data_IF_802537638403
#
_entry.id   IF_802537638403
#
_cell.length_a   1.000
_cell.length_b   1.000
_cell.length_c   1.000
_cell.angle_alpha   90.00
_cell.angle_beta   90.00
_cell.angle_gamma   90.00
#
_symmetry.space_group_name_H-M   'P 1'
#
loop_
_entity.id
_entity.type
_entity.pdbx_description
1 polymer ?
#
# COMPACT_ATOMS: atom_id res chain seq x y z
N UNK A 1 -15.28 -0.60 3.32
CA UNK A 1 -15.98 0.73 3.21
C UNK A 1 -14.92 1.71 3.92
N UNK A 2 -14.20 2.92 3.04
CA UNK A 2 -13.26 4.02 3.43
C UNK A 2 -14.08 4.98 4.55
N UNK A 3 -13.36 4.74 5.71
CA UNK A 3 -13.94 5.66 6.87
C UNK A 3 -13.12 6.97 5.88
N UNK A 4 -13.63 8.43 5.70
CA UNK A 4 -13.04 9.13 5.12
C UNK A 4 -13.06 9.92 6.82
N UNK A 5 -11.72 9.79 7.28
CA UNK A 5 -11.50 10.50 8.80
C UNK A 5 -11.79 12.26 8.10
N UNK A 6 -12.82 12.72 8.41
CA UNK A 6 -12.61 14.53 8.19
C UNK A 6 -11.62 15.30 9.16
N UNK A 7 -10.33 15.52 8.67
CA UNK A 7 -9.05 15.91 9.22
C UNK A 7 -9.52 17.79 8.78
N UNK A 8 -10.95 18.07 9.82
CA UNK A 8 -11.13 19.21 9.80
C UNK A 8 -10.72 20.04 11.48
N UNK A 9 -9.80 21.12 11.13
CA UNK A 9 -9.06 21.73 12.08
C UNK A 9 -9.89 22.82 13.00
N UNK A 10 -11.55 22.71 12.78
CA UNK A 10 -12.37 23.50 13.44
C UNK A 10 -12.44 22.94 14.16
N UNK A 11 -12.53 21.87 15.16
CA UNK A 11 -12.65 21.23 16.12
C UNK A 11 -11.74 21.46 17.32
N UNK A 12 -10.24 22.23 17.30
CA UNK A 12 -9.19 22.61 17.93
C UNK A 12 -9.89 23.86 18.64
N UNK A 13 -10.27 23.99 20.05
CA UNK A 13 -10.25 25.06 20.47
C UNK A 13 -9.01 25.43 21.62
N UNK A 14 -8.52 26.06 21.21
CA UNK A 14 -6.79 26.42 21.84
C UNK A 14 -6.64 26.86 23.21
N UNK A 15 -8.51 27.02 23.65
CA UNK A 15 -7.78 27.42 25.15
C UNK A 15 -8.40 26.89 26.26
N UNK A 16 -8.63 25.37 25.71
CA UNK A 16 -8.77 24.21 26.83
C UNK A 16 -8.40 23.64 27.53
N UNK A 17 -8.28 22.78 27.97
CA UNK A 17 -7.18 21.66 28.53
C UNK A 17 -7.06 20.67 27.97
N UNK A 18 -6.08 20.21 27.34
CA UNK A 18 -6.00 18.92 26.30
C UNK A 18 -6.99 17.57 26.93
N UNK A 19 -7.77 17.22 26.35
CA UNK A 19 -8.58 15.93 26.49
C UNK A 19 -8.80 14.77 25.76
N UNK A 20 -8.76 13.38 25.77
CA UNK A 20 -9.36 12.84 24.32
C UNK A 20 -9.92 13.04 23.89
N UNK A 21 -10.63 13.01 23.06
CA UNK A 21 -11.52 12.51 22.16
C UNK A 21 -12.42 11.63 21.92
N UNK A 22 -10.95 10.77 20.66
CA UNK A 22 -11.63 9.81 20.74
C UNK A 22 -10.33 8.63 20.04
N UNK A 23 -10.42 7.46 19.82
CA UNK A 23 -8.78 6.82 19.80
C UNK A 23 -10.01 5.28 18.86
N UNK A 24 -8.99 5.29 17.57
CA UNK A 24 -9.31 3.78 16.75
C UNK A 24 -8.46 3.53 16.08
N UNK A 25 -8.44 2.13 16.43
CA UNK A 25 -7.86 1.10 15.69
C UNK A 25 -7.66 1.14 14.63
N UNK A 26 -6.75 1.10 13.34
CA UNK A 26 -6.73 1.17 11.89
C UNK A 26 -6.05 0.13 11.50
N UNK A 27 -6.76 -0.94 10.69
CA UNK A 27 -6.39 -1.98 10.07
C UNK A 27 -4.92 -1.03 9.37
N UNK A 28 -4.11 -2.34 8.69
CA UNK A 28 -2.85 -2.08 7.60
C UNK A 28 -3.08 -2.32 6.42
N UNK A 29 -4.11 -3.23 5.93
CA UNK A 29 -4.77 -3.98 4.76
C UNK A 29 -4.13 -4.65 4.30
N UNK A 30 -2.81 -5.13 4.36
CA UNK A 30 -1.89 -5.32 3.71
C UNK A 30 -1.52 -7.32 4.62
N UNK A 31 -1.11 -8.45 4.22
CA UNK A 31 -1.00 -9.23 4.40
C UNK A 31 0.58 -9.04 5.16
N UNK A 32 1.34 -10.02 5.92
CA UNK A 32 2.64 -9.95 5.77
C UNK A 32 3.57 -11.04 5.26
N UNK A 33 5.15 -10.54 5.52
CA UNK A 33 5.60 -11.78 3.89
C UNK A 33 6.94 -12.16 5.06
N UNK A 34 7.00 -13.67 4.99
CA UNK A 34 8.12 -14.21 5.73
C UNK A 34 9.47 -13.35 5.67
N UNK A 35 10.51 -13.44 6.39
CA UNK A 35 11.46 -12.29 6.43
C UNK A 35 11.43 -11.05 6.11
N UNK A 36 9.98 -10.44 6.20
CA UNK A 36 10.26 -8.89 6.10
C UNK A 36 10.40 -8.50 7.65
N UNK A 37 10.72 -7.31 7.67
CA UNK A 37 11.07 -6.08 8.82
C UNK A 37 10.28 -5.11 8.46
N UNK A 38 9.40 -4.93 9.78
CA UNK A 38 8.79 -3.59 10.23
C UNK A 38 7.83 -3.72 9.31
N UNK A 39 6.97 -4.82 9.07
CA UNK A 39 5.73 -5.20 8.27
C UNK A 39 4.61 -4.14 9.27
N UNK A 40 3.70 -3.16 8.76
CA UNK A 40 2.90 -2.22 9.21
C UNK A 40 1.90 -3.37 9.60
N UNK A 41 1.39 -3.61 10.93
CA UNK A 41 -0.04 -4.52 11.03
C UNK A 41 -1.26 -3.47 11.53
N UNK A 42 -1.07 -2.55 12.34
CA UNK A 42 -2.00 -1.46 12.55
C UNK A 42 -1.32 -0.14 12.98
N UNK A 43 -2.33 0.85 13.01
CA UNK A 43 -1.91 2.02 13.33
C UNK A 43 -3.24 2.10 14.64
N UNK A 44 -2.89 2.80 15.37
CA UNK A 44 -3.61 3.45 16.88
C UNK A 44 -3.99 5.51 16.27
N UNK A 45 -5.10 5.76 16.02
CA UNK A 45 -5.45 7.16 15.88
C UNK A 45 -5.56 7.77 17.15
N UNK A 46 -4.83 8.27 17.64
CA UNK A 46 -5.41 9.24 18.87
C UNK A 46 -5.92 10.69 18.71
N UNK A 47 -7.03 11.07 18.99
CA UNK A 47 -7.96 12.41 18.65
C UNK A 47 -8.11 13.05 19.72
N UNK A 48 -7.26 14.33 20.25
CA UNK A 48 -7.46 15.06 21.02
C UNK A 48 -7.97 16.18 21.06
N UNK A 49 -8.64 17.22 21.64
CA UNK A 49 -9.12 18.61 21.82
C UNK A 49 -8.34 19.28 22.69
N UNK A 50 -8.17 20.53 22.80
CA UNK A 50 -7.83 21.77 23.64
C UNK A 50 -5.87 21.67 23.41
N UNK A 51 -5.18 22.33 23.91
CA UNK A 51 -3.97 22.56 23.76
C UNK A 51 -3.10 22.98 24.84
N UNK A 52 -3.94 23.36 26.28
CA UNK A 52 -3.35 23.32 27.40
C UNK A 52 -2.85 22.38 28.00
N UNK A 53 -1.74 22.36 28.50
CA UNK A 53 -1.32 20.49 29.23
C UNK A 53 -1.49 19.55 28.42
N UNK A 54 -0.70 19.51 27.37
CA UNK A 54 -0.05 18.09 26.30
C UNK A 54 -0.33 16.95 27.14
N UNK A 55 -1.13 15.91 27.36
CA UNK A 55 -1.15 14.63 27.42
C UNK A 55 -0.49 14.18 26.63
N UNK A 56 0.42 13.51 27.68
CA UNK A 56 1.28 12.36 27.64
C UNK A 56 0.89 10.64 27.50
N UNK A 57 1.16 9.81 26.00
CA UNK A 57 1.20 8.98 26.23
C UNK A 57 2.20 7.92 26.65
N UNK A 58 1.95 7.26 27.56
CA UNK A 58 2.39 6.79 28.74
C UNK A 58 2.97 5.38 28.46
N UNK A 59 1.98 4.19 27.85
CA UNK A 59 1.56 2.76 27.91
C UNK A 59 0.41 2.97 26.78
N UNK A 60 1.17 1.54 25.88
CA UNK A 60 -0.01 0.68 24.82
C UNK A 60 0.12 -0.28 24.72
N UNK A 61 -0.73 -1.17 25.58
CA UNK A 61 -1.16 -2.81 25.90
C UNK A 61 -1.55 -3.47 24.02
N UNK A 62 -1.03 -4.57 23.67
CA UNK A 62 -0.82 -5.50 22.96
C UNK A 62 -1.22 -6.72 23.36
N UNK A 63 -2.38 -7.43 22.64
CA UNK A 63 -2.87 -8.79 22.81
C UNK A 63 -2.91 -9.46 21.42
N UNK A 64 -2.20 -10.51 21.51
CA UNK A 64 -1.68 -11.35 20.56
C UNK A 64 -2.37 -13.01 20.81
N UNK A 65 -3.13 -13.11 21.91
CA UNK A 65 -3.37 -14.51 22.12
C UNK A 65 -3.83 -15.81 21.14
N UNK A 66 -4.53 -15.11 19.99
CA UNK A 66 -5.09 -15.43 19.21
C UNK A 66 -4.15 -16.02 17.86
N UNK A 67 -3.09 -15.43 18.16
CA UNK A 67 -1.94 -15.28 17.10
C UNK A 67 -1.60 -17.19 16.97
N UNK A 68 -1.22 -17.88 15.74
CA UNK A 68 -1.20 -18.72 15.18
C UNK A 68 -0.05 -19.39 15.84
N UNK A 69 1.27 -18.74 16.00
CA UNK A 69 2.54 -19.13 16.78
C UNK A 69 3.33 -18.17 16.67
N UNK A 70 3.55 -17.29 17.76
CA UNK A 70 4.41 -16.25 17.73
C UNK A 70 5.67 -16.58 17.59
N UNK A 71 5.89 -17.46 17.53
CA UNK A 71 7.30 -17.72 17.36
C UNK A 71 8.01 -17.09 15.24
N UNK A 72 6.73 -16.80 14.77
CA UNK A 72 6.63 -16.42 13.27
C UNK A 72 6.96 -15.23 13.73
N UNK A 73 6.90 -14.22 14.67
CA UNK A 73 6.99 -12.67 14.47
C UNK A 73 8.27 -12.94 15.40
N UNK A 74 9.31 -12.41 15.22
CA UNK A 74 10.69 -11.67 15.86
C UNK A 74 10.44 -10.94 16.65
N UNK A 75 9.87 -9.74 16.34
CA UNK A 75 10.07 -8.75 17.16
C UNK A 75 8.47 -7.73 16.52
N UNK A 76 8.09 -6.62 17.58
CA UNK A 76 7.20 -5.99 17.76
C UNK A 76 7.88 -4.36 17.67
N UNK A 77 7.51 -3.89 17.13
CA UNK A 77 7.59 -2.23 16.92
C UNK A 77 6.42 -1.50 17.34
N UNK A 78 6.65 -0.11 18.15
CA UNK A 78 5.51 0.91 18.58
C UNK A 78 6.17 2.21 18.28
N UNK A 79 5.75 2.87 16.97
CA UNK A 79 6.62 3.82 16.51
C UNK A 79 5.32 5.36 16.58
N UNK A 80 6.12 6.43 16.95
CA UNK A 80 4.72 7.59 17.53
C UNK A 80 5.38 8.02 16.31
N UNK A 81 4.40 8.51 15.07
CA UNK A 81 4.18 9.21 13.72
C UNK A 81 4.00 10.91 13.92
N UNK A 82 3.46 11.11 15.17
CA UNK A 82 2.61 12.48 15.40
C UNK A 82 1.31 12.50 14.42
N UNK A 83 1.24 13.68 13.77
CA UNK A 83 0.18 13.85 12.63
C UNK A 83 0.09 13.35 11.37
N UNK A 84 1.26 12.40 11.27
CA UNK A 84 0.70 11.75 9.96
C UNK A 84 1.10 10.40 9.70
N UNK A 85 -0.15 9.72 8.99
CA UNK A 85 -0.70 8.54 8.85
C UNK A 85 0.17 7.59 7.98
N UNK A 86 0.91 8.25 7.40
CA UNK A 86 2.26 7.79 6.62
C UNK A 86 2.68 6.22 7.24
N UNK A 87 2.79 5.22 6.04
CA UNK A 87 3.65 3.90 6.75
C UNK A 87 4.59 4.10 6.70
N UNK A 88 5.30 4.74 5.92
CA UNK A 88 6.64 5.01 5.97
C UNK A 88 7.76 5.60 6.96
N UNK A 89 7.05 6.60 7.81
CA UNK A 89 7.59 7.33 8.96
C UNK A 89 7.51 6.83 10.07
N UNK A 90 8.95 6.95 10.15
CA UNK A 90 9.11 6.05 11.85
C UNK A 90 9.65 7.35 12.60
N UNK A 91 8.95 7.77 13.28
CA UNK A 91 9.52 9.12 14.04
C UNK A 91 10.49 9.07 15.11
N UNK A 92 9.76 8.49 16.14
CA UNK A 92 10.11 8.26 17.64
C UNK A 92 9.83 6.99 17.81
N UNK A 93 10.33 5.94 18.44
CA UNK A 93 10.26 4.92 18.83
C UNK A 93 9.81 4.85 20.11
N UNK A 94 8.43 4.45 19.89
CA UNK A 94 7.78 4.13 21.72
C UNK A 94 8.07 2.97 22.57
N UNK A 95 8.33 2.08 21.80
CA UNK A 95 8.38 0.31 22.33
C UNK A 95 9.67 -0.64 21.44
N UNK A 96 9.87 -1.03 21.60
CA UNK A 96 10.13 -2.53 21.42
C UNK A 96 10.09 -3.77 21.93
N UNK A 97 9.82 -4.84 21.22
CA UNK A 97 9.45 -6.03 21.95
C UNK A 97 9.88 -7.15 21.48
N UNK A 98 11.15 -7.83 21.48
CA UNK A 98 11.52 -8.88 20.85
C UNK A 98 11.18 -9.91 21.33
N UNK A 99 10.87 -11.11 20.63
CA UNK A 99 9.87 -12.35 21.37
C UNK A 99 8.63 -12.11 21.79
N UNK A 100 8.04 -11.85 20.98
CA UNK A 100 6.66 -11.33 21.41
C UNK A 100 5.79 -12.73 22.18
N UNK A 101 5.40 -12.04 23.20
CA UNK A 101 4.21 -12.88 24.20
C UNK A 101 2.70 -12.66 23.58
N UNK A 102 2.19 -13.75 24.38
CA UNK A 102 0.54 -13.12 24.25
C UNK A 102 0.05 -12.14 24.67
N UNK A 103 0.46 -11.61 25.57
CA UNK A 103 0.16 -10.08 25.83
C UNK A 103 1.23 -9.07 26.15
N UNK A 104 1.37 -7.89 25.53
CA UNK A 104 2.79 -7.09 25.52
C UNK A 104 2.18 -5.81 26.28
N UNK A 105 2.73 -5.05 26.94
CA UNK A 105 2.85 -4.01 27.23
C UNK A 105 3.94 -2.77 27.27
N UNK A 106 3.93 -1.91 26.15
CA UNK A 106 5.32 -0.85 25.68
C UNK A 106 5.14 0.53 26.74
N UNK A 107 6.17 0.68 27.56
CA UNK A 107 5.88 1.95 28.20
C UNK A 107 6.88 3.10 27.54
N UNK A 108 6.61 4.45 27.45
CA UNK A 108 7.65 5.38 27.17
C UNK A 108 8.21 5.62 28.82
N UNK A 109 9.13 5.09 28.29
CA UNK A 109 10.32 5.65 29.38
C UNK A 109 10.79 6.54 29.58
N UNK A 110 11.29 7.01 27.90
CA UNK A 110 11.78 8.33 28.31
C UNK A 110 11.12 9.66 28.06
N UNK A 111 9.58 9.41 28.08
CA UNK A 111 8.40 10.44 28.22
C UNK A 111 8.97 11.06 27.02
N UNK A 112 8.89 10.70 25.81
CA UNK A 112 9.45 11.15 24.59
C UNK A 112 7.94 11.46 23.71
N UNK A 113 6.84 10.81 23.93
CA UNK A 113 5.35 11.19 23.10
C UNK A 113 4.60 11.90 24.12
N UNK A 114 4.52 13.39 23.85
CA UNK A 114 3.41 13.82 23.99
C UNK A 114 2.17 14.66 22.71
N UNK A 115 1.36 14.25 22.70
CA UNK A 115 0.17 14.44 22.18
C UNK A 115 -0.11 16.20 21.87
N UNK A 116 -0.08 16.23 20.26
CA UNK A 116 -0.22 17.39 19.75
C UNK A 116 -1.60 17.82 19.63
N UNK A 117 -2.34 19.21 19.71
CA UNK A 117 -3.65 19.18 19.55
C UNK A 117 -4.23 18.55 17.90
N UNK A 118 -5.19 18.14 17.72
CA UNK A 118 -5.92 17.06 16.81
C UNK A 118 -5.70 15.82 16.93
N UNK A 119 -4.91 15.02 15.51
CA UNK A 119 -5.21 13.67 15.13
C UNK A 119 -3.21 13.59 16.11
N UNK A 120 -3.36 12.25 16.40
CA UNK A 120 -1.77 11.17 16.86
C UNK A 120 -2.05 10.32 16.45
N UNK A 121 -1.17 9.48 15.58
CA UNK A 121 -1.06 7.99 15.15
C UNK A 121 0.40 7.81 15.78
N UNK A 122 0.08 5.99 16.24
CA UNK A 122 0.93 5.12 16.28
C UNK A 122 0.64 4.44 15.45
N UNK A 123 2.26 3.33 14.87
CA UNK A 123 2.26 2.38 14.29
C UNK A 123 2.91 1.37 15.01
N UNK A 124 2.16 0.31 14.78
CA UNK A 124 2.88 -1.11 15.54
C UNK A 124 3.28 -1.88 14.06
N UNK A 125 4.30 -2.43 13.98
CA UNK A 125 4.85 -3.01 13.14
C UNK A 125 5.53 -4.18 13.36
N UNK A 126 5.72 -5.56 12.53
CA UNK A 126 6.27 -6.42 13.15
C UNK A 126 7.12 -6.81 12.25
N UNK A 127 8.57 -7.32 12.93
CA UNK A 127 9.28 -8.26 11.91
C UNK A 127 9.20 -9.87 12.31
N UNK A 128 8.72 -10.50 10.84
CA UNK A 128 8.48 -11.86 10.65
C UNK A 128 9.93 -12.57 10.44
N UNK A 129 9.73 -13.82 11.17
CA UNK A 129 10.70 -14.47 11.01
C UNK A 129 10.88 -14.75 9.61
N UNK A 130 11.95 -15.61 9.21
CA UNK A 130 12.66 -15.93 7.61
C UNK A 130 11.73 -17.13 7.73
N UNK A 131 11.73 -17.88 8.82
CA UNK A 131 10.83 -19.67 8.75
C UNK A 131 10.21 -19.63 9.38
N UNK A 132 8.86 -18.58 9.07
CA UNK A 132 7.54 -18.61 9.58
C UNK A 132 7.02 -19.29 8.57
N UNK A 133 5.89 -20.05 9.21
CA UNK A 133 5.07 -20.86 8.33
C UNK A 133 4.11 -19.92 7.46
N UNK A 134 3.90 -20.17 6.01
CA UNK A 134 3.30 -19.33 5.26
C UNK A 134 1.67 -20.03 5.60
N UNK A 135 0.88 -19.01 5.52
CA UNK A 135 -0.69 -19.39 5.89
C UNK A 135 -1.14 -19.29 6.98
N UNK A 136 -0.15 -18.92 8.37
CA UNK A 136 0.01 -18.56 9.76
C UNK A 136 -0.62 -17.34 9.84
N UNK A 137 -1.44 -16.98 11.01
CA UNK A 137 -2.48 -15.69 11.66
C UNK A 137 -1.88 -14.73 12.26
N UNK A 138 -0.99 -14.00 12.12
CA UNK A 138 -1.31 -13.04 13.38
C UNK A 138 -2.18 -12.29 13.44
N UNK A 139 -2.64 -12.60 14.77
CA UNK A 139 -4.41 -11.81 15.27
C UNK A 139 -3.50 -11.03 16.68
N UNK A 140 -4.11 -9.61 16.13
CA UNK A 140 -3.73 -9.01 17.61
C UNK A 140 -4.72 -7.48 17.36
N UNK A 141 -5.04 -7.08 18.76
CA UNK A 141 -5.73 -6.34 19.55
C UNK A 141 -4.87 -5.32 20.33
N UNK A 142 -5.94 -3.96 20.63
CA UNK A 142 -5.19 -2.83 21.57
C UNK A 142 -6.68 -2.97 22.21
N UNK A 143 -6.10 -3.62 23.52
CA UNK A 143 -7.08 -3.85 24.90
C UNK A 143 -7.33 -1.89 25.05
N UNK A 144 -5.92 -1.83 25.36
CA UNK A 144 -5.97 -0.66 26.11
C UNK A 144 -4.71 0.26 25.64
N UNK A 145 -4.45 2.00 26.30
CA UNK A 145 -3.37 2.70 26.32
C UNK A 145 -3.71 3.85 27.44
N UNK A 146 -2.53 4.33 28.17
CA UNK A 146 -2.87 5.08 28.94
C UNK A 146 -2.36 6.69 28.35
N UNK A 147 -2.87 7.68 28.36
CA UNK A 147 -2.69 8.93 28.66
C UNK A 147 -2.57 9.66 30.30
N UNK A 148 -1.06 9.97 30.40
CA UNK A 148 -1.29 10.05 32.11
C UNK A 148 -1.26 8.94 32.73
N UNK A 149 -1.88 9.12 33.31
CA UNK A 149 -1.92 8.17 34.77
C UNK A 149 -3.62 7.16 34.07
N UNK A 150 -4.12 7.85 33.15
CA UNK A 150 -5.69 7.06 32.64
C UNK A 150 -5.26 6.24 31.76
N UNK A 151 -6.43 5.06 32.19
CA UNK A 151 -6.50 4.00 31.15
C UNK A 151 -7.58 4.38 30.19
N UNK A 152 -7.77 3.69 28.88
CA UNK A 152 -8.73 4.20 27.82
C UNK A 152 -8.54 2.49 26.93
N UNK A 153 -9.50 2.41 26.42
CA UNK A 153 -9.89 1.48 25.60
C UNK A 153 -10.19 1.95 23.97
N UNK A 154 -9.45 1.90 22.48
CA UNK A 154 -9.82 2.38 21.72
C UNK A 154 -11.09 1.87 21.29
N UNK A 155 -11.58 2.27 19.96
CA UNK A 155 -12.52 1.94 19.43
C UNK A 155 -12.08 1.27 18.55
N UNK A 156 -12.50 -0.24 17.98
CA UNK A 156 -12.15 -1.02 17.14
C UNK A 156 -13.46 -1.16 16.12
N UNK A 157 -12.88 -0.61 14.65
CA UNK A 157 -13.75 -0.69 13.54
C UNK A 157 -14.17 -2.32 13.12
N UNK A 158 -12.84 -3.27 13.12
CA UNK A 158 -13.30 -4.42 12.41
C UNK A 158 -13.12 -5.51 13.64
N UNK A 159 -13.06 -5.11 14.59
CA UNK A 159 -12.38 -6.41 16.03
C UNK A 159 -11.14 -6.72 16.41
N UNK A 160 -10.71 -7.86 15.66
CA UNK A 160 -8.96 -8.28 16.00
C UNK A 160 -8.89 -8.00 15.09
N UNK A 161 -7.40 -7.67 14.33
CA UNK A 161 -6.60 -7.17 13.31
C UNK A 161 -5.87 -8.29 13.06
N UNK A 162 -6.16 -8.85 11.93
CA UNK A 162 -5.49 -10.21 11.21
C UNK A 162 -4.48 -10.35 9.60
N UNK A 163 -3.39 -10.58 9.90
CA UNK A 163 -2.25 -10.65 8.86
C UNK A 163 -2.16 -11.90 9.11
N UNK A 164 -2.38 -12.03 7.24
CA UNK A 164 -1.89 -13.52 7.30
C UNK A 164 -0.65 -14.04 6.92
N UNK A 165 0.68 -14.59 7.31
CA UNK A 165 1.68 -14.50 6.50
C UNK A 165 1.96 -15.10 5.10
N UNK A 166 2.67 -15.01 4.33
CA UNK A 166 2.40 -15.14 2.90
C UNK A 166 4.15 -15.52 3.04
N UNK A 167 4.03 -16.45 1.57
CA UNK A 167 5.65 -16.73 0.95
C UNK A 167 6.42 -15.47 0.51
N UNK A 168 7.51 -15.27 0.87
CA UNK A 168 8.25 -14.63 0.58
C UNK A 168 8.44 -14.93 -0.96
N UNK A 169 9.05 -13.94 -2.02
CA UNK A 169 9.48 -14.25 -3.21
C UNK A 169 11.56 -14.48 -2.96
N UNK A 170 11.95 -14.25 -2.07
CA UNK A 170 12.99 -14.11 -1.35
C UNK A 170 13.43 -15.59 -0.80
N UNK A 171 12.10 -16.34 -0.88
CA UNK A 171 12.19 -17.68 -0.11
C UNK A 171 11.78 -18.95 -1.12
N UNK A 172 10.99 -18.34 -2.06
CA UNK A 172 10.69 -19.66 -3.00
C UNK A 172 10.38 -18.28 -4.58
N UNK A 173 11.35 -19.06 -5.12
CA UNK A 173 11.58 -18.67 -6.78
C UNK A 173 10.63 -18.67 -7.83
N UNK A 174 9.59 -19.16 -7.39
CA UNK A 174 8.49 -19.64 -7.77
C UNK A 174 7.26 -18.53 -7.97
N UNK A 175 7.23 -17.64 -6.73
CA UNK A 175 6.39 -16.58 -6.43
C UNK A 175 7.45 -15.06 -6.94
N UNK A 176 6.05 -14.29 -7.49
CA UNK A 176 6.36 -13.27 -8.00
C UNK A 176 5.24 -12.38 -7.74
N UNK A 177 5.19 -10.85 -7.02
CA UNK A 177 4.59 -10.26 -6.40
C UNK A 177 4.26 -9.38 -7.27
N UNK A 178 3.15 -8.70 -7.78
CA UNK A 178 3.08 -7.95 -8.35
C UNK A 178 1.95 -7.07 -7.84
N UNK A 179 2.41 -5.57 -8.05
CA UNK A 179 1.49 -4.80 -7.49
C UNK A 179 1.12 -3.73 -9.00
N UNK A 180 -0.32 -3.59 -9.08
CA UNK A 180 -0.83 -2.90 -10.23
C UNK A 180 -1.26 -1.33 -9.74
N UNK A 181 -1.38 -0.48 -10.17
CA UNK A 181 -1.78 0.85 -9.61
C UNK A 181 -1.93 2.06 -10.04
N UNK A 182 -3.23 2.72 -10.57
CA UNK A 182 -2.33 3.95 -11.37
C UNK A 182 -3.30 4.95 -10.03
N UNK A 183 -1.75 5.97 -9.82
CA UNK A 183 -1.56 6.50 -8.88
C UNK A 183 -2.27 7.91 -9.31
N UNK A 184 -3.29 8.39 -10.02
CA UNK A 184 -4.02 9.56 -10.24
C UNK A 184 -2.85 10.52 -10.59
N UNK A 185 -1.88 11.28 -11.76
CA UNK A 185 -1.59 12.29 -12.37
C UNK A 185 -0.19 12.30 -11.29
N UNK A 186 0.36 11.18 -10.79
CA UNK A 186 1.70 11.34 -10.26
C UNK A 186 1.03 11.49 -8.13
N UNK A 187 -0.25 10.82 -8.40
CA UNK A 187 -0.28 11.15 -6.51
C UNK A 187 -0.37 12.70 -6.40
N UNK A 188 -0.63 13.53 -6.89
CA UNK A 188 -0.49 15.06 -6.53
C UNK A 188 -1.62 15.29 -6.03
N UNK A 189 -3.07 15.12 -6.30
CA UNK A 189 -4.32 15.19 -5.97
C UNK A 189 -4.77 14.99 -4.60
N UNK A 190 -3.67 14.25 -3.50
CA UNK A 190 -3.61 14.27 -1.94
C UNK A 190 -2.72 15.06 -1.28
N UNK A 191 -2.28 15.94 -2.35
CA UNK A 191 -1.38 17.90 -1.31
C UNK A 191 -0.25 16.45 -1.81
N UNK A 192 0.87 17.77 -1.14
CA UNK A 192 2.40 17.76 -1.26
C UNK A 192 2.90 16.34 -0.67
N UNK A 193 2.40 15.58 -0.16
CA UNK A 193 2.46 14.18 0.35
C UNK A 193 2.30 13.18 -0.74
N UNK A 194 1.78 13.36 -1.61
CA UNK A 194 1.15 12.37 -2.25
C UNK A 194 2.16 11.59 -2.93
N UNK A 195 3.21 12.29 -3.73
CA UNK A 195 3.85 11.37 -3.86
C UNK A 195 4.61 10.23 -2.94
N UNK A 196 4.80 10.95 -1.75
CA UNK A 196 5.60 10.15 -0.76
C UNK A 196 4.82 8.79 0.02
N UNK A 197 3.43 9.37 0.21
CA UNK A 197 2.85 8.58 0.82
C UNK A 197 2.46 6.75 -0.68
N UNK A 198 2.38 6.93 -1.70
CA UNK A 198 2.54 6.06 -3.26
C UNK A 198 3.85 5.42 -2.80
N UNK A 199 5.24 6.12 -2.59
CA UNK A 199 6.01 5.44 -2.31
C UNK A 199 5.82 4.54 -0.87
N UNK A 200 5.59 4.71 0.03
CA UNK A 200 5.59 4.04 1.28
C UNK A 200 4.36 2.81 1.02
N UNK A 201 3.11 3.39 0.27
CA UNK A 201 2.65 1.81 -0.02
C UNK A 201 3.16 1.03 -1.08
N UNK A 202 3.92 1.20 -1.96
CA UNK A 202 4.58 0.23 -2.62
C UNK A 202 5.70 -0.63 -2.00
N UNK A 203 6.18 0.50 -1.07
CA UNK A 203 7.39 -0.51 -0.31
C UNK A 203 6.46 -1.14 0.63
N UNK A 204 5.24 -0.99 1.22
CA UNK A 204 4.64 -1.50 2.21
C UNK A 204 4.15 -3.17 1.79
N UNK A 205 3.59 -2.95 0.52
CA UNK A 205 3.38 -3.93 -0.52
C UNK A 205 4.19 -5.29 -1.07
N UNK A 206 5.44 -4.97 -0.47
CA UNK A 206 7.02 -5.19 -0.77
C UNK A 206 6.65 -6.25 -2.24
N UNK A 207 6.07 -5.60 -3.26
CA UNK A 207 6.09 -5.99 -4.50
C UNK A 207 7.06 -6.35 -4.95
N UNK A 208 7.57 -7.27 -6.20
CA UNK A 208 8.66 -7.79 -6.90
C UNK A 208 8.42 -6.62 -8.13
N UNK A 209 7.72 -6.41 -8.76
CA UNK A 209 7.26 -5.76 -10.15
C UNK A 209 5.96 -4.89 -9.65
N UNK A 210 5.91 -3.54 -10.09
CA UNK A 210 5.04 -2.78 -10.20
C UNK A 210 4.56 -2.13 -11.69
N UNK A 211 3.49 -2.14 -11.97
CA UNK A 211 3.13 -1.47 -13.19
C UNK A 211 2.07 -0.47 -12.69
N UNK A 212 3.00 0.84 -13.16
CA UNK A 212 2.11 1.90 -12.70
C UNK A 212 1.62 2.73 -13.62
N UNK A 213 0.67 3.47 -13.68
CA UNK A 213 -0.06 4.56 -14.64
C UNK A 213 -0.03 5.75 -13.82
N UNK A 214 0.05 7.03 -14.94
CA UNK A 214 0.09 7.91 -14.59
C UNK A 214 0.56 8.68 -13.78
N UNK A 215 2.27 8.27 -13.72
CA UNK A 215 3.16 8.62 -13.09
C UNK A 215 3.70 10.04 -12.83
N UNK A 216 3.77 10.36 -14.76
CA UNK A 216 3.93 11.88 -14.80
C UNK A 216 4.90 12.73 -14.12
N UNK A 217 5.78 12.42 -14.27
CA UNK A 217 7.07 13.49 -13.25
C UNK A 217 7.44 12.62 -12.07
N UNK A 218 6.92 11.67 -11.31
CA UNK A 218 7.21 11.08 -10.10
C UNK A 218 7.91 10.15 -10.21
N UNK A 219 8.11 8.80 -11.29
CA UNK A 219 9.03 8.20 -11.48
C UNK A 219 10.18 7.96 -10.95
N UNK A 220 10.91 9.01 -11.29
CA UNK A 220 12.44 8.52 -10.53
C UNK A 220 12.91 8.78 -9.12
N UNK A 221 11.99 9.53 -8.38
CA UNK A 221 11.91 9.47 -7.12
C UNK A 221 11.75 7.98 -6.51
N UNK A 222 10.50 7.81 -7.19
CA UNK A 222 9.76 6.40 -6.71
C UNK A 222 11.22 4.90 -7.02
N UNK A 223 11.70 4.95 -8.05
CA UNK A 223 12.87 4.33 -8.24
C UNK A 223 13.63 4.47 -7.72
N UNK A 224 14.44 5.54 -7.20
CA UNK A 224 15.45 6.22 -5.84
C UNK A 224 15.38 5.71 -4.65
N UNK A 225 13.73 5.63 -4.37
CA UNK A 225 13.15 5.10 -3.35
C UNK A 225 13.52 3.60 -3.39
N UNK A 226 13.25 3.19 -4.02
CA UNK A 226 12.65 1.24 -4.00
C UNK A 226 14.30 0.92 -4.52
N UNK A 227 15.24 1.63 -4.93
CA UNK A 227 16.01 1.05 -5.26
C UNK A 227 15.80 -0.03 -6.45
N UNK A 228 15.01 0.11 -7.05
CA UNK A 228 14.18 -1.27 -8.62
C UNK A 228 15.03 -0.94 -9.71
N UNK A 229 14.70 -1.26 -10.74
CA UNK A 229 15.23 -1.18 -11.94
C UNK A 229 13.75 -0.48 -12.48
N UNK A 230 13.87 0.36 -13.20
CA UNK A 230 12.99 1.13 -13.68
C UNK A 230 12.81 1.21 -15.36
N UNK A 231 11.75 1.13 -15.77
CA UNK A 231 11.51 1.50 -17.69
C UNK A 231 9.97 2.02 -17.85
N UNK A 232 10.58 3.43 -18.59
CA UNK A 232 9.02 4.35 -18.70
C UNK A 232 9.71 4.45 -20.31
N UNK A 233 8.54 4.94 -21.30
CA UNK A 233 8.94 5.92 -22.53
C UNK A 233 9.68 6.85 -22.34
N UNK A 234 9.28 8.16 -20.86
CA UNK A 234 10.21 9.34 -20.79
C UNK A 234 9.58 9.63 -18.98
N UNK A 235 10.72 10.45 -18.45
CA UNK A 235 10.06 10.56 -17.22
C UNK A 235 8.64 12.03 -16.84
N UNK A 236 8.66 11.84 -18.01
CA UNK A 236 6.52 12.69 -17.84
C UNK A 236 5.58 11.81 -18.52
N UNK A 237 5.64 10.71 -18.74
CA UNK A 237 5.21 9.71 -19.65
C UNK A 237 3.88 9.11 -18.67
N UNK A 238 2.75 8.79 -18.95
CA UNK A 238 1.44 7.79 -18.30
C UNK A 238 2.35 6.40 -17.81
N UNK A 239 3.22 6.37 -18.37
CA UNK A 239 3.34 4.33 -17.70
C UNK A 239 4.97 4.27 -17.37
N UNK A 240 5.10 3.64 -16.23
CA UNK A 240 6.20 2.53 -15.79
C UNK A 240 5.65 1.68 -15.06
N UNK A 241 6.97 1.10 -15.39
CA UNK A 241 7.46 -0.50 -14.79
C UNK A 241 8.59 -0.14 -13.47
N UNK A 242 8.38 -0.50 -12.43
CA UNK A 242 9.52 -1.06 -11.55
C UNK A 242 9.75 -2.59 -10.74
N UNK A 243 10.97 -2.94 -11.38
CA UNK A 243 11.13 -4.17 -10.69
C UNK A 243 12.70 -4.58 -10.57
N UNK A 244 12.62 -5.79 -9.14
CA UNK A 244 13.44 -5.99 -8.57
C UNK A 244 14.45 -6.67 -9.07
N UNK A 245 13.42 -7.20 -10.64
CA UNK A 245 14.79 -8.29 -11.33
C UNK A 245 15.22 -7.35 -12.39
N UNK A 246 16.13 -7.75 -13.08
CA UNK A 246 17.10 -6.79 -13.87
C UNK A 246 15.66 -6.88 -15.55
N UNK A 247 15.89 -5.87 -16.27
CA UNK A 247 14.90 -5.73 -17.44
C UNK A 247 16.19 -5.94 -18.54
N UNK A 248 16.12 -7.01 -19.05
CA UNK A 248 16.90 -7.47 -19.98
C UNK A 248 16.28 -7.37 -21.83
N UNK A 249 15.04 -6.64 -21.76
CA UNK A 249 14.88 -6.14 -23.05
C UNK A 249 13.32 -5.14 -22.89
N UNK A 250 14.10 -4.44 -23.63
CA UNK A 250 12.81 -3.24 -23.68
C UNK A 250 12.29 -3.43 -24.93
N UNK A 251 11.06 -3.98 -25.14
CA UNK A 251 10.39 -4.04 -26.41
C UNK A 251 9.53 -2.46 -27.09
N UNK A 252 10.35 -2.54 -27.90
CA UNK A 252 9.73 -1.35 -28.96
C UNK A 252 8.20 -1.21 -29.18
N UNK A 253 7.48 -0.38 -29.02
CA UNK A 253 6.06 -0.36 -29.06
C UNK A 253 5.76 0.72 -29.97
N UNK A 254 4.69 1.12 -30.72
CA UNK A 254 4.42 2.37 -31.71
C UNK A 254 3.25 3.19 -30.83
N UNK A 255 3.01 2.31 -29.32
CA UNK A 255 1.60 3.08 -28.63
C UNK A 255 2.23 3.29 -27.25
N UNK A 256 3.45 3.82 -27.26
CA UNK A 256 3.84 4.04 -25.92
C UNK A 256 3.27 4.24 -24.83
N UNK A 257 2.38 5.53 -25.35
CA UNK A 257 1.39 6.11 -23.71
C UNK A 257 0.30 5.05 -23.84
N UNK A 258 -0.35 3.86 -24.26
CA UNK A 258 -0.79 2.62 -23.51
C UNK A 258 -0.37 1.86 -23.62
N UNK A 259 1.30 1.55 -23.76
CA UNK A 259 1.81 -0.21 -23.71
C UNK A 259 3.07 0.45 -23.19
N UNK A 260 4.00 0.09 -22.23
CA UNK A 260 5.11 -0.59 -22.05
C UNK A 260 6.04 -1.90 -21.96
N UNK A 261 5.77 -2.12 -23.06
CA UNK A 261 6.26 -3.89 -22.53
C UNK A 261 7.84 -3.92 -22.74
N UNK A 262 8.37 -4.54 -21.49
CA UNK A 262 9.92 -5.36 -21.22
C UNK A 262 9.79 -6.90 -21.20
N UNK A 263 11.01 -7.27 -21.23
CA UNK A 263 11.32 -8.76 -20.60
C UNK A 263 12.05 -8.65 -19.43
N UNK A 264 12.14 -9.32 -18.02
CA UNK A 264 12.43 -9.31 -17.43
C UNK A 264 13.69 -10.75 -17.11
N UNK A 265 14.43 -11.07 -16.17
CA UNK A 265 15.28 -12.22 -15.87
C UNK A 265 14.98 -12.41 -14.30
N UNK A 266 14.21 -13.52 -14.33
CA UNK A 266 14.01 -14.39 -12.66
C UNK A 266 15.22 -14.64 -12.66
N UNK A 267 15.37 -15.33 -11.19
CA UNK A 267 15.91 -16.42 -10.34
C UNK A 267 16.18 -17.40 -11.64
N UNK A 268 16.82 -18.10 -11.74
CA UNK A 268 17.41 -19.44 -12.67
C UNK A 268 17.20 -19.51 -14.19
N UNK A 269 17.53 -18.05 -14.52
CA UNK A 269 17.59 -17.28 -15.60
C UNK A 269 16.35 -17.64 -16.95
N UNK A 270 15.13 -17.61 -15.97
CA UNK A 270 13.96 -17.62 -16.64
C UNK A 270 13.32 -16.17 -16.76
N UNK A 271 12.91 -16.26 -17.90
CA UNK A 271 12.26 -15.15 -18.99
C UNK A 271 10.81 -14.97 -18.40
N UNK A 272 10.15 -13.65 -18.08
CA UNK A 272 9.20 -13.00 -17.78
C UNK A 272 8.70 -12.01 -18.57
N UNK A 273 7.75 -11.95 -19.67
CA UNK A 273 6.99 -10.97 -20.07
C UNK A 273 6.45 -9.99 -19.79
N UNK A 274 6.47 -8.27 -19.04
CA UNK A 274 5.76 -7.62 -18.15
C UNK A 274 5.03 -6.67 -19.03
N UNK A 275 4.37 -6.02 -19.35
CA UNK A 275 4.11 -5.09 -19.88
C UNK A 275 2.71 -3.64 -18.66
N UNK A 276 3.47 -2.95 -18.61
CA UNK A 276 2.27 -2.44 -18.17
C UNK A 276 1.28 -1.19 -18.79
N UNK A 277 0.23 -1.29 -18.57
CA UNK A 277 -0.45 -0.64 -19.85
C UNK A 277 -1.60 0.22 -19.29
N UNK A 278 -2.26 1.31 -20.12
CA UNK A 278 -3.44 1.63 -19.76
C UNK A 278 -4.33 2.38 -21.05
N UNK A 279 -5.51 1.61 -21.43
CA UNK A 279 -6.62 1.31 -22.23
C UNK A 279 -7.28 3.03 -22.38
N UNK A 280 -7.50 3.20 -23.56
CA UNK A 280 -8.24 3.98 -23.79
C UNK A 280 -9.42 4.23 -23.52
N UNK A 281 -10.18 4.79 -22.46
CA UNK A 281 -12.25 4.83 -22.33
C UNK A 281 -13.18 4.83 -23.68
N UNK A 282 -13.70 4.53 -23.41
CA UNK A 282 -15.04 5.45 -24.37
C UNK A 282 -14.84 6.48 -24.34
N UNK A 283 -15.33 7.88 -25.48
CA UNK A 283 -15.14 8.96 -25.28
C UNK A 283 -16.31 9.63 -24.33
N UNK A 284 -16.98 8.91 -24.16
CA UNK A 284 -18.13 9.66 -22.96
C UNK A 284 -17.37 9.58 -21.49
N UNK A 285 -17.13 11.09 -21.53
CA UNK A 285 -16.58 10.97 -20.12
C UNK A 285 -17.16 10.66 -18.40
N UNK A 286 -19.05 10.61 -18.94
CA UNK A 286 -19.58 9.92 -18.01
C UNK A 286 -19.99 8.69 -17.90
N UNK A 287 -19.12 7.83 -19.08
CA UNK A 287 -18.96 6.15 -18.77
C UNK A 287 -18.14 6.04 -17.48
N UNK A 288 -17.45 6.41 -17.22
CA UNK A 288 -16.15 5.73 -16.09
C UNK A 288 -16.81 6.11 -15.02
N UNK A 289 -17.57 7.16 -14.92
CA UNK A 289 -18.01 8.13 -13.59
C UNK A 289 -19.68 7.82 -13.47
N UNK A 290 -20.44 7.78 -14.41
CA UNK A 290 -21.46 7.70 -14.01
C UNK A 290 -22.31 6.17 -15.04
N UNK A 291 -21.67 5.35 -15.06
CA UNK A 291 -22.28 3.88 -15.68
C UNK A 291 -23.34 3.99 -15.15
N UNK A 292 -24.26 4.01 -14.14
CA UNK A 292 -25.84 3.98 -13.47
C UNK A 292 -26.56 4.51 -14.12
N UNK A 293 -26.44 6.12 -14.20
CA UNK A 293 -26.97 7.04 -14.73
C UNK A 293 -27.60 7.69 -16.45
N UNK A 294 -26.12 6.42 -17.22
CA UNK A 294 -26.53 6.75 -18.40
C UNK A 294 -27.62 6.33 -18.96
N UNK A 295 -28.06 6.85 -19.95
CA UNK A 295 -29.02 6.44 -20.54
C UNK A 295 -28.80 4.66 -21.47
N UNK A 296 -28.96 4.07 -21.11
CA UNK A 296 -28.45 2.40 -20.87
C UNK A 296 -28.33 1.73 -22.41
N UNK A 297 -27.77 2.17 -23.51
CA UNK A 297 -27.71 1.90 -24.62
C UNK A 297 -25.93 1.22 -24.90
N UNK A 298 -25.71 0.12 -24.14
CA UNK A 298 -24.96 -0.58 -24.05
C UNK A 298 -24.41 -0.57 -25.47
N UNK A 299 -25.00 -0.90 -26.50
CA UNK A 299 -24.69 -1.03 -27.60
C UNK A 299 -23.57 0.15 -28.31
N UNK A 300 -23.81 1.44 -27.99
CA UNK A 300 -22.62 2.36 -28.03
C UNK A 300 -21.59 2.10 -27.13
N UNK A 301 -21.45 1.51 -26.30
CA UNK A 301 -20.65 1.63 -25.17
C UNK A 301 -19.53 0.57 -25.96
N UNK A 302 -20.13 -0.53 -26.65
CA UNK A 302 -19.50 -1.63 -26.87
C UNK A 302 -18.56 -1.34 -27.80
N UNK A 303 -19.33 -0.63 -28.86
CA UNK A 303 -18.93 0.31 -30.46
C UNK A 303 -17.39 1.17 -29.96
N UNK A 304 -17.73 1.61 -29.25
CA UNK A 304 -16.96 2.84 -29.13
C UNK A 304 -15.76 1.67 -28.20
N UNK A 305 -15.65 0.87 -26.99
CA UNK A 305 -14.54 0.09 -26.96
C UNK A 305 -13.76 -0.22 -27.84
N UNK A 306 -14.87 -0.90 -28.54
CA UNK A 306 -14.05 -1.69 -30.01
C UNK A 306 -12.91 -0.89 -30.59
N UNK A 307 -13.30 0.33 -31.18
CA UNK A 307 -12.47 1.11 -31.48
C UNK A 307 -11.12 1.88 -30.52
N UNK A 308 -11.49 1.59 -29.00
CA UNK A 308 -10.70 2.22 -28.65
C UNK A 308 -9.67 1.17 -27.20
N UNK A 309 -10.34 1.11 -26.23
CA UNK A 309 -9.92 0.12 -25.26
C UNK A 309 -9.43 -1.72 -25.78
N UNK A 310 -10.41 -2.40 -26.87
CA UNK A 310 -10.40 -3.30 -27.35
C UNK A 310 -9.10 -3.61 -28.49
N UNK A 311 -9.34 -2.26 -29.20
CA UNK A 311 -8.11 -1.98 -30.44
C UNK A 311 -6.67 -1.97 -29.61
N UNK A 312 -6.52 -1.13 -28.59
CA UNK A 312 -5.51 -1.19 -27.87
C UNK A 312 -5.12 -2.69 -27.14
N UNK A 313 -6.07 -3.33 -26.48
CA UNK A 313 -5.58 -4.57 -26.23
C UNK A 313 -4.96 -5.67 -27.48
N UNK A 314 -5.63 -5.50 -28.52
CA UNK A 314 -5.60 -5.98 -29.65
C UNK A 314 -4.25 -6.00 -30.02
N UNK A 315 -3.50 -4.54 -30.03
CA UNK A 315 -2.13 -4.03 -30.27
C UNK A 315 -1.46 -4.98 -29.31
N UNK A 316 -1.58 -4.80 -27.83
CA UNK A 316 -0.86 -5.41 -27.06
C UNK A 316 -0.56 -6.47 -27.31
N UNK A 317 -1.23 -7.40 -27.43
CA UNK A 317 -1.09 -8.62 -27.53
C UNK A 317 -0.75 -8.96 -29.24
N UNK A 318 -0.91 -8.67 -29.81
CA UNK A 318 -0.45 -8.59 -31.23
C UNK A 318 0.65 -8.23 -31.61
N UNK A 319 1.10 -6.86 -31.30
CA UNK A 319 2.44 -6.04 -31.48
C UNK A 319 3.34 -6.38 -30.30
N UNK A 320 2.97 -5.85 -29.52
CA UNK A 320 3.78 -5.82 -27.86
C UNK A 320 4.43 -6.81 -27.28
N UNK A 321 3.19 -8.27 -27.31
CA UNK A 321 3.52 -9.68 -26.68
C UNK A 321 4.08 -10.59 -27.79
N UNK A 322 2.60 -11.24 -28.62
CA UNK A 322 3.07 -12.87 -29.29
C UNK A 322 4.72 -12.60 -29.96
N UNK A 323 5.15 -11.48 -30.62
CA UNK A 323 6.48 -11.53 -31.40
C UNK A 323 7.57 -11.56 -30.47
N UNK A 324 7.37 -11.47 -29.27
CA UNK A 324 8.16 -11.48 -28.18
C UNK A 324 8.24 -12.64 -27.50
N UNK A 325 7.52 -13.53 -27.62
CA UNK A 325 7.36 -14.91 -26.64
C UNK A 325 8.45 -15.43 -27.13
N UNK A 326 9.41 -16.29 -26.18
CA UNK A 326 10.31 -17.25 -26.85
C UNK A 326 10.40 -18.53 -26.95
N UNK A 327 9.52 -18.95 -26.58
CA UNK A 327 8.71 -20.21 -26.54
C UNK A 327 6.99 -19.88 -25.64
N UNK A 328 6.44 -21.37 -25.87
CA UNK A 328 4.64 -21.64 -25.24
C UNK A 328 4.81 -21.20 -23.79
N UNK A 329 6.03 -21.38 -23.41
CA UNK A 329 6.12 -21.49 -21.82
C UNK A 329 6.22 -20.32 -21.18
N UNK A 330 6.54 -19.24 -21.96
CA UNK A 330 7.13 -17.85 -20.94
C UNK A 330 5.96 -16.97 -20.19
N UNK A 331 5.43 -16.93 -19.18
CA UNK A 331 5.17 -16.31 -18.14
C UNK A 331 4.56 -14.85 -18.79
N UNK A 332 3.82 -13.99 -18.45
CA UNK A 332 3.20 -13.12 -19.21
C UNK A 332 2.49 -12.45 -18.31
N UNK A 333 2.66 -10.97 -17.78
CA UNK A 333 1.93 -10.04 -17.12
C UNK A 333 1.57 -9.07 -17.62
N UNK A 334 0.42 -8.48 -17.97
CA UNK A 334 -0.48 -7.05 -18.11
C UNK A 334 -1.06 -6.90 -17.33
N UNK A 335 -0.13 -5.64 -16.51
CA UNK A 335 -1.07 -4.67 -15.83
C UNK A 335 -1.20 -3.41 -15.93
N UNK A 336 -2.60 -3.44 -15.74
CA UNK A 336 -2.87 -1.45 -16.10
C UNK A 336 -3.87 -1.31 -15.69
N UNK A 337 -4.51 -0.60 -16.11
CA UNK A 337 -5.62 0.46 -16.00
C UNK A 337 -6.79 0.14 -17.34
N UNK A 338 -7.55 -0.85 -17.37
CA UNK A 338 -8.10 -1.49 -18.86
C UNK A 338 -9.03 -0.42 -18.86
N UNK A 339 -9.99 0.78 -17.77
CA UNK A 339 -10.74 1.68 -18.27
C UNK A 339 -11.65 1.01 -18.48
N UNK A 340 -12.39 -0.21 -18.33
CA UNK A 340 -13.54 -1.04 -18.88
C UNK A 340 -14.05 -1.88 -18.26
N UNK A 341 -15.25 -1.19 -17.51
CA UNK A 341 -15.96 -2.71 -16.67
C UNK A 341 -15.51 -4.34 -16.98
N UNK A 342 -15.69 -4.50 -15.72
CA UNK A 342 -15.68 -5.99 -15.54
C UNK A 342 -17.11 -6.68 -15.47
N UNK A 343 -17.04 -7.63 -16.24
CA UNK A 343 -18.51 -8.36 -16.71
C UNK A 343 -18.75 -8.97 -15.28
N UNK A 344 -17.88 -8.96 -14.27
CA UNK A 344 -18.56 -9.18 -12.93
C UNK A 344 -19.35 -7.66 -11.71
N UNK A 345 -19.16 -6.35 -12.37
CA UNK A 345 -19.45 -5.54 -11.83
C UNK A 345 -20.64 -5.17 -12.48
#
# INVERSE_FOLDING_TARGET
AYTVVNDNPKFIKPDKQQELFNAVVIDSEWDVDQGSLDDQILKLRIAVTGSQTPLRLTELSLDLSETTALSDINSLHVYYTGKTARSGVKTELFGKGEKPQKKMTFKDEQGVVTLTPGINYLLVTADIAEKAIAGNKIKISVPSFKLEKTGYTPEVSDGIIEKRITESSKNNPNIVKVLQWNIWHGGVHVGNDGLSRVIDLVKASNADIVTMQEGYGGQQRIKDSLGYYMQTPSLKDNLVLFSRYPITEVIPTKKSFNSNPVKLTLPGNRQLLVNACWLRYAYNPEYSCNYPNIGHNTSVWVAEDALRGLADMQHIMEKDTKPYLTDDDTPIIIGGDFNSCSHLD
#
